data_IF_977790079543
#
_entry.id   IF_977790079543
#
_cell.length_a   1.000
_cell.length_b   1.000
_cell.length_c   1.000
_cell.angle_alpha   90.00
_cell.angle_beta   90.00
_cell.angle_gamma   90.00
#
_symmetry.space_group_name_H-M   'P 1'
#
loop_
_entity.id
_entity.type
_entity.pdbx_description
1 polymer ?
#
# COMPACT_ATOMS: atom_id res chain seq x y z
N UNK A 1 28.68 41.37 -18.00
CA UNK A 1 27.47 41.56 -16.63
C UNK A 1 26.95 40.15 -16.86
N UNK A 2 26.65 39.78 -15.67
CA UNK A 2 25.91 38.24 -15.51
C UNK A 2 24.49 38.54 -15.54
N UNK A 3 24.00 37.85 -16.50
CA UNK A 3 22.39 37.90 -16.12
C UNK A 3 21.87 36.63 -15.47
N UNK A 4 21.95 36.65 -14.18
CA UNK A 4 21.06 35.89 -12.74
C UNK A 4 19.64 35.84 -13.34
N UNK A 5 19.74 34.79 -13.74
CA UNK A 5 18.31 33.65 -13.79
C UNK A 5 17.85 33.55 -12.64
N UNK A 6 16.90 34.30 -11.93
CA UNK A 6 16.71 34.09 -10.14
C UNK A 6 15.76 33.01 -10.97
N UNK A 7 16.13 31.38 -10.55
CA UNK A 7 14.72 30.28 -10.38
C UNK A 7 13.73 30.97 -9.24
N UNK A 8 12.66 31.16 -9.85
CA UNK A 8 11.25 31.55 -9.41
C UNK A 8 11.08 29.89 -8.33
N UNK A 9 11.20 29.88 -7.08
CA UNK A 9 10.90 28.94 -6.93
C UNK A 9 9.98 28.73 -5.81
N UNK A 10 8.92 29.17 -6.81
CA UNK A 10 7.55 29.87 -6.14
C UNK A 10 6.73 28.28 -7.00
N UNK A 11 6.90 27.39 -6.96
CA UNK A 11 5.70 26.12 -6.94
C UNK A 11 4.58 26.35 -6.07
N UNK A 12 3.68 26.75 -6.46
CA UNK A 12 2.41 27.19 -5.82
C UNK A 12 2.06 25.80 -4.72
N UNK A 13 1.74 25.75 -3.41
CA UNK A 13 1.78 24.64 -2.28
C UNK A 13 0.91 23.74 -2.90
N UNK A 14 -0.10 24.27 -4.09
CA UNK A 14 -0.96 23.24 -4.37
C UNK A 14 -0.62 22.29 -5.57
N UNK A 15 0.45 22.85 -6.27
CA UNK A 15 1.37 21.14 -7.09
C UNK A 15 2.66 21.22 -6.50
N UNK A 16 2.87 21.79 -4.94
CA UNK A 16 3.82 20.59 -4.16
C UNK A 16 3.24 19.49 -3.80
N UNK A 17 1.54 19.74 -3.39
CA UNK A 17 0.64 18.77 -2.76
C UNK A 17 0.34 17.67 -4.21
N UNK A 18 0.11 18.20 -4.88
CA UNK A 18 0.07 17.37 -6.16
C UNK A 18 1.50 16.42 -6.53
N UNK A 19 2.38 16.72 -6.18
CA UNK A 19 4.12 16.31 -6.84
C UNK A 19 4.04 15.23 -5.67
N UNK A 20 3.77 15.53 -4.66
CA UNK A 20 3.78 14.11 -3.34
C UNK A 20 2.55 13.61 -2.97
N UNK A 21 1.48 13.70 -3.99
CA UNK A 21 0.40 13.06 -3.68
C UNK A 21 0.88 11.93 -5.12
N UNK A 22 1.53 12.06 -6.06
CA UNK A 22 2.15 12.06 -7.07
C UNK A 22 3.24 11.12 -6.84
N UNK A 23 4.48 11.64 -5.71
CA UNK A 23 5.44 10.36 -5.56
C UNK A 23 4.75 8.99 -4.60
N UNK A 24 3.63 8.74 -4.72
CA UNK A 24 3.08 7.98 -5.74
C UNK A 24 3.77 6.53 -5.37
N UNK A 25 4.28 6.37 -4.39
CA UNK A 25 4.22 4.90 -3.69
C UNK A 25 2.65 4.52 -4.00
N UNK A 26 2.64 3.88 -5.32
CA UNK A 26 1.98 2.71 -5.06
C UNK A 26 2.71 1.02 -4.66
N UNK A 27 1.59 -0.04 -4.60
CA UNK A 27 1.83 -1.09 -4.79
C UNK A 27 2.40 -1.51 -5.83
N UNK A 28 3.37 -2.02 -6.36
CA UNK A 28 3.76 -2.35 -7.66
C UNK A 28 2.30 -3.50 -7.63
N UNK A 29 2.23 -2.69 -9.73
CA UNK A 29 1.65 -3.42 -10.55
C UNK A 29 1.40 -5.00 -10.20
N UNK A 30 2.40 -5.70 -10.23
CA UNK A 30 2.55 -7.08 -9.41
C UNK A 30 1.86 -7.14 -8.43
N UNK A 31 2.13 -6.26 -6.77
CA UNK A 31 1.42 -6.77 -5.77
C UNK A 31 0.01 -6.09 -6.36
N UNK A 32 -0.80 -5.30 -7.01
CA UNK A 32 -1.99 -4.86 -7.08
C UNK A 32 -2.54 -6.33 -7.70
N UNK A 33 -1.87 -6.80 -8.95
CA UNK A 33 -2.71 -8.61 -8.86
C UNK A 33 -2.76 -9.46 -8.07
N UNK A 34 -1.23 -9.62 -7.43
CA UNK A 34 -1.58 -10.89 -6.70
C UNK A 34 -2.15 -10.16 -5.29
N UNK A 35 -2.99 -9.33 -5.00
CA UNK A 35 -3.53 -9.01 -3.70
C UNK A 35 -5.14 -9.42 -4.63
N UNK A 36 -5.44 -8.93 -5.38
CA UNK A 36 -6.46 -9.24 -6.60
C UNK A 36 -6.73 -10.76 -6.33
N UNK A 37 -6.01 -11.85 -6.82
CA UNK A 37 -5.89 -13.11 -6.69
C UNK A 37 -6.03 -13.47 -5.36
N UNK A 38 -5.23 -13.55 -4.84
CA UNK A 38 -5.55 -13.74 -3.17
C UNK A 38 -7.39 -13.19 -2.59
N UNK A 39 -7.26 -12.35 -3.04
CA UNK A 39 -8.93 -11.84 -2.31
C UNK A 39 -10.30 -12.85 -2.67
N UNK A 40 -9.16 -12.88 -4.44
CA UNK A 40 -10.46 -13.70 -4.94
C UNK A 40 -10.60 -15.47 -4.79
N UNK A 41 -9.52 -15.83 -4.07
CA UNK A 41 -9.03 -16.90 -3.71
C UNK A 41 -10.29 -17.20 -2.48
N UNK A 42 -9.91 -15.99 -1.24
CA UNK A 42 -10.50 -16.36 -0.54
C UNK A 42 -12.10 -15.80 -0.11
N UNK A 43 -12.62 -15.58 -1.24
CA UNK A 43 -13.78 -15.52 -1.76
C UNK A 43 -14.71 -16.28 -2.11
N UNK A 44 -13.58 -16.96 -3.24
CA UNK A 44 -14.42 -18.27 -4.10
C UNK A 44 -15.16 -19.48 -3.30
N UNK A 45 -15.10 -19.64 -2.00
CA UNK A 45 -15.57 -20.78 -1.10
C UNK A 45 -15.35 -21.95 -1.47
N UNK A 46 -13.58 -22.14 -2.52
CA UNK A 46 -13.18 -23.01 -2.06
C UNK A 46 -12.22 -23.70 -1.08
N UNK A 47 -12.10 -24.72 -0.82
CA UNK A 47 -11.47 -25.03 0.13
C UNK A 47 -9.95 -24.84 -0.19
N UNK A 48 -9.32 -23.54 0.65
CA UNK A 48 -7.49 -23.48 0.63
C UNK A 48 -7.05 -24.12 1.94
N UNK A 49 -5.85 -24.69 1.36
CA UNK A 49 -4.60 -25.13 2.53
C UNK A 49 -4.52 -24.99 3.17
N UNK A 50 -3.59 -25.24 4.07
CA UNK A 50 -3.01 -24.73 5.29
C UNK A 50 -1.51 -23.72 4.50
N UNK A 51 -1.41 -24.73 3.88
CA UNK A 51 0.01 -24.12 3.27
C UNK A 51 -0.36 -23.06 2.34
N UNK A 52 -1.15 -22.73 1.88
CA UNK A 52 -1.37 -21.97 0.93
C UNK A 52 -2.11 -20.52 1.97
N UNK A 53 -2.38 -21.01 3.01
CA UNK A 53 -3.00 -19.70 4.12
C UNK A 53 -1.67 -19.37 4.76
N UNK A 54 -1.02 -19.93 4.91
CA UNK A 54 0.81 -19.60 5.73
C UNK A 54 1.43 -18.36 4.50
N UNK A 55 1.17 -19.32 3.29
CA UNK A 55 1.67 -18.44 2.24
C UNK A 55 0.69 -17.05 2.16
N UNK A 56 -0.21 -17.13 1.92
CA UNK A 56 -1.18 -16.08 1.84
C UNK A 56 -0.71 -15.32 2.85
N UNK A 57 -0.65 -15.26 4.42
CA UNK A 57 -0.47 -14.37 5.32
C UNK A 57 0.91 -14.09 5.51
N UNK A 58 2.11 -14.73 5.53
CA UNK A 58 3.44 -13.85 4.74
C UNK A 58 3.26 -13.20 3.47
N UNK A 59 2.86 -12.85 2.43
CA UNK A 59 2.66 -12.40 2.15
C UNK A 59 1.70 -10.80 2.03
N UNK A 60 0.83 -11.05 2.45
CA UNK A 60 0.33 -9.92 3.30
C UNK A 60 0.92 -9.31 4.69
N UNK A 61 1.43 -10.27 5.30
CA UNK A 61 1.79 -9.20 6.33
C UNK A 61 3.21 -8.85 5.97
N UNK A 62 4.45 -9.01 4.52
CA UNK A 62 5.44 -8.51 4.43
C UNK A 62 5.06 -6.97 3.56
N UNK A 63 3.71 -6.97 2.51
CA UNK A 63 3.03 -6.09 1.85
C UNK A 63 2.75 -4.57 3.30
N UNK A 64 1.81 -5.50 4.65
CA UNK A 64 1.83 -4.21 5.02
C UNK A 64 2.30 -3.82 5.52
N UNK A 65 3.76 -4.38 6.10
CA UNK A 65 5.13 -3.15 6.77
C UNK A 65 5.58 -2.24 5.83
N UNK A 66 5.36 -2.55 4.54
CA UNK A 66 6.50 -1.80 3.45
C UNK A 66 5.19 -0.72 3.40
N UNK A 67 3.84 -0.89 3.37
CA UNK A 67 2.43 0.30 3.18
C UNK A 67 2.57 0.82 4.61
N UNK A 68 2.88 0.30 5.74
CA UNK A 68 2.87 0.78 7.13
C UNK A 68 4.25 2.28 7.35
N UNK A 69 5.38 1.41 6.97
CA UNK A 69 6.40 1.86 6.90
C UNK A 69 6.41 3.68 5.67
N UNK A 70 5.93 3.34 4.85
CA UNK A 70 6.03 4.82 3.57
C UNK A 70 4.73 5.45 4.30
N UNK A 71 3.44 5.33 5.07
CA UNK A 71 2.81 5.62 5.56
C UNK A 71 3.02 6.86 7.00
N UNK A 72 4.31 6.16 7.30
CA UNK A 72 4.57 6.54 8.39
C UNK A 72 5.53 7.55 7.99
N UNK A 73 6.44 7.47 7.12
CA UNK A 73 7.61 8.82 6.23
C UNK A 73 6.72 9.79 6.38
N UNK A 74 5.58 9.35 5.24
CA UNK A 74 4.83 10.45 4.38
C UNK A 74 3.99 11.45 6.02
N UNK A 75 3.57 10.79 6.81
CA UNK A 75 2.97 11.20 8.06
C UNK A 75 4.03 12.48 8.59
N UNK A 76 4.91 12.08 8.65
CA UNK A 76 6.49 12.53 9.07
C UNK A 76 6.71 13.97 8.33
N UNK A 77 6.61 14.01 7.16
CA UNK A 77 6.29 15.02 6.25
C UNK A 77 5.05 15.86 6.13
N UNK A 78 4.34 15.48 7.20
CA UNK A 78 2.89 15.97 6.98
C UNK A 78 1.58 15.85 6.08
N UNK A 79 2.22 14.45 5.21
CA UNK A 79 1.28 14.14 3.99
C UNK A 79 0.45 13.01 4.40
N UNK A 80 -0.44 13.47 3.72
CA UNK A 80 -1.88 12.16 4.06
C UNK A 80 -2.09 11.74 2.56
N UNK A 81 -1.23 10.48 2.81
CA UNK A 81 -1.65 9.27 0.99
C UNK A 81 -2.69 8.58 1.69
N UNK A 82 -3.95 9.18 1.36
CA UNK A 82 -5.15 8.16 2.02
C UNK A 82 -5.33 6.93 0.91
N UNK A 83 -4.93 7.27 -0.41
CA UNK A 83 -4.51 5.72 -1.25
C UNK A 83 -3.85 4.92 -0.30
N UNK A 84 -2.93 4.83 -0.24
CA UNK A 84 -2.27 3.56 0.76
C UNK A 84 -3.08 3.26 2.57
N UNK A 85 -3.26 4.25 2.48
CA UNK A 85 -4.18 3.83 3.97
C UNK A 85 -5.55 3.21 3.45
N UNK A 86 -5.90 3.58 2.49
CA UNK A 86 -7.05 2.49 2.02
C UNK A 86 -6.95 0.88 1.31
N UNK A 87 -5.43 1.21 0.70
CA UNK A 87 -4.86 -0.20 0.60
C UNK A 87 -4.61 -1.02 1.93
N UNK A 88 -4.10 -0.37 2.99
CA UNK A 88 -3.53 -1.18 3.60
C UNK A 88 -4.25 -1.61 4.75
N UNK A 89 -5.54 -0.66 4.62
CA UNK A 89 -7.05 -1.74 5.25
C UNK A 89 -7.22 -2.47 5.02
N UNK A 90 -7.47 -2.44 3.22
CA UNK A 90 -7.65 -3.80 3.04
C UNK A 90 -6.94 -4.86 2.71
N UNK A 91 -5.48 -4.63 2.78
CA UNK A 91 -4.16 -5.65 3.12
C UNK A 91 -4.85 -6.28 4.27
N UNK A 92 -4.97 -5.47 5.61
CA UNK A 92 -5.19 -6.28 7.21
C UNK A 92 -7.01 -6.40 7.52
N UNK A 93 -7.87 -6.58 6.11
CA UNK A 93 -8.55 -6.80 5.94
C UNK A 93 -8.41 -8.39 5.50
N UNK A 94 -7.43 -8.70 4.50
CA UNK A 94 -7.48 -9.99 4.56
C UNK A 94 -6.40 -10.86 4.96
N UNK A 95 -5.51 -10.11 5.66
CA UNK A 95 -4.81 -10.61 6.83
C UNK A 95 -5.93 -11.48 7.89
N UNK A 96 -7.11 -10.84 8.35
CA UNK A 96 -7.68 -11.45 9.20
C UNK A 96 -8.92 -12.40 8.80
N UNK A 97 -9.16 -12.63 7.40
CA UNK A 97 -9.93 -13.67 7.05
C UNK A 97 -8.67 -14.82 6.72
N UNK A 98 -7.64 -14.36 6.36
CA UNK A 98 -6.45 -15.54 6.50
C UNK A 98 -6.55 -16.20 7.34
N UNK A 99 -6.06 -15.05 9.02
CA UNK A 99 -5.57 -16.17 10.32
C UNK A 99 -7.41 -16.58 10.62
N UNK A 100 -8.09 -16.28 10.64
CA UNK A 100 -9.65 -17.08 10.71
C UNK A 100 -9.76 -17.96 10.33
N UNK A 101 -9.34 -18.59 9.03
CA UNK A 101 -9.08 -19.77 8.15
C UNK A 101 -7.82 -20.29 8.55
N UNK A 102 -7.00 -20.24 9.07
CA UNK A 102 -5.94 -20.83 9.30
C UNK A 102 -6.23 -21.35 11.02
N UNK A 103 -7.21 -21.09 11.37
CA UNK A 103 -7.17 -20.85 13.37
C UNK A 103 -8.61 -22.41 13.46
N UNK A 104 -8.81 -22.60 12.39
CA UNK A 104 -10.16 -23.61 11.67
C UNK A 104 -9.54 -24.47 11.68
N UNK A 105 -8.36 -24.96 11.28
CA UNK A 105 -7.92 -26.22 11.05
C UNK A 105 -7.15 -26.65 11.91
#
# INVERSE_FOLDING_TARGET
MADGKVEDKSKPMGEYIKDIGRRGYRITKTDDVSLKNIEKRLTSGKNLTVNELSDYQDYLDGISQNIRSIIQMEKAEGIANMGLEGQLRKIVQMLNQVTTMLDKF
#
